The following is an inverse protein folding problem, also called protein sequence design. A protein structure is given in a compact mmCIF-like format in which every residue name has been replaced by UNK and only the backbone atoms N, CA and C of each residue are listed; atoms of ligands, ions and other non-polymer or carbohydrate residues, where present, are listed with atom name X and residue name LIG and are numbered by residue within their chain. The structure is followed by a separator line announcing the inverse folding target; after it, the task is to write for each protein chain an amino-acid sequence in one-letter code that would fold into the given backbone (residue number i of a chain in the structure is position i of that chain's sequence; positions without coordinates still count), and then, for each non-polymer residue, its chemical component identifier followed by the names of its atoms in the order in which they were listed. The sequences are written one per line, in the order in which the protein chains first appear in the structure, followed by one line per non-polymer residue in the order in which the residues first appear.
data_IF_044438201631
#
_entry.id   IF_044438201631
#
_cell.length_a   1.000
_cell.length_b   1.000
_cell.length_c   1.000
_cell.angle_alpha   90.00
_cell.angle_beta   90.00
_cell.angle_gamma   90.00
#
_symmetry.space_group_name_H-M   'P 1'
#
loop_
_entity.id
_entity.type
_entity.pdbx_description
1 polymer ?
#
# COMPACT_ATOMS: atom_id res chain seq x y z
N UNK A 1 -3.10 17.30 3.67
CA UNK A 1 -3.34 16.42 4.96
C UNK A 1 -2.40 16.66 5.64
N UNK A 2 -2.50 17.34 7.31
CA UNK A 2 -1.43 16.99 8.09
C UNK A 2 -1.44 15.70 8.74
N UNK A 3 0.15 16.04 9.07
CA UNK A 3 0.26 14.48 10.21
C UNK A 3 -0.19 15.15 11.21
N UNK A 4 -1.18 16.06 12.23
CA UNK A 4 -1.42 15.67 13.73
C UNK A 4 -3.61 15.72 12.91
N UNK A 5 -4.04 15.73 11.72
CA UNK A 5 -5.04 15.17 11.30
C UNK A 5 -5.40 14.24 11.53
N UNK A 6 -4.42 13.07 11.06
CA UNK A 6 -4.22 11.68 11.25
C UNK A 6 -3.66 11.22 12.22
N UNK A 7 -3.06 11.63 13.20
CA UNK A 7 -2.94 10.90 14.69
C UNK A 7 -4.50 11.33 15.17
N UNK A 8 -5.39 12.49 14.79
CA UNK A 8 -6.34 12.53 15.67
C UNK A 8 -7.90 11.86 15.12
N UNK A 9 -7.86 10.91 13.90
CA UNK A 9 -8.27 9.95 13.36
C UNK A 9 -7.76 8.89 13.82
N UNK A 10 -6.53 8.38 14.29
CA UNK A 10 -6.42 7.26 14.59
C UNK A 10 -6.92 7.20 15.59
N UNK A 11 -6.60 7.85 16.55
CA UNK A 11 -6.76 8.00 18.17
C UNK A 11 -8.81 8.53 18.41
N UNK A 12 -9.31 8.23 17.15
CA UNK A 12 -10.75 8.25 17.26
C UNK A 12 -11.59 7.49 16.97
N UNK A 13 -10.04 6.03 16.05
CA UNK A 13 -10.12 5.06 15.56
C UNK A 13 -11.08 5.60 13.89
N UNK A 14 -11.29 6.28 13.61
CA UNK A 14 -12.08 7.30 12.32
C UNK A 14 -11.51 6.27 11.14
N UNK A 15 -11.75 5.28 10.73
CA UNK A 15 -10.91 4.27 9.56
C UNK A 15 -11.10 4.89 8.50
N UNK A 16 -12.12 5.48 8.09
CA UNK A 16 -12.75 5.97 6.72
C UNK A 16 -11.87 7.20 6.32
N UNK A 17 -11.08 8.51 7.65
CA UNK A 17 -10.25 9.26 7.43
C UNK A 17 -8.95 9.09 6.84
N UNK A 18 -8.69 7.84 7.74
CA UNK A 18 -7.39 7.38 7.45
C UNK A 18 -7.31 6.48 6.06
N UNK A 19 -8.08 6.18 5.34
CA UNK A 19 -8.24 5.22 4.32
C UNK A 19 -8.20 6.18 3.15
N UNK A 20 -9.25 7.34 3.44
CA UNK A 20 -9.21 8.71 2.54
C UNK A 20 -8.01 9.23 2.14
N UNK A 21 -7.12 9.73 3.15
CA UNK A 21 -5.89 9.58 3.32
C UNK A 21 -5.18 8.71 2.27
N UNK A 22 -4.79 7.83 2.34
CA UNK A 22 -4.21 6.95 1.53
C UNK A 22 -4.76 6.73 0.09
N UNK A 23 -6.25 6.54 -0.14
CA UNK A 23 -6.81 6.76 -1.87
C UNK A 23 -6.09 8.42 -2.01
N UNK A 24 -5.77 9.47 -1.39
CA UNK A 24 -5.45 10.81 -1.54
C UNK A 24 -4.04 10.41 -1.77
N UNK A 25 -3.37 10.27 -1.27
CA UNK A 25 -1.78 9.80 -1.19
C UNK A 25 -1.48 9.27 -2.70
N UNK A 26 -2.22 7.67 -2.76
CA UNK A 26 -1.88 7.10 -4.24
C UNK A 26 -2.61 7.65 -5.31
N UNK A 27 -3.54 8.95 -5.60
CA UNK A 27 -4.60 9.15 -6.54
C UNK A 27 -4.06 10.44 -6.34
N UNK A 28 -3.30 11.53 -6.43
CA UNK A 28 -2.44 12.51 -6.45
C UNK A 28 -3.68 13.57 -6.27
N UNK A 29 -4.21 13.60 -4.68
CA UNK A 29 -5.20 15.00 -4.44
C UNK A 29 -6.63 14.29 -5.05
N UNK A 30 -6.53 12.76 -6.31
CA UNK A 30 -7.84 12.40 -6.68
C UNK A 30 -7.98 11.16 -5.89
N UNK A 31 -9.37 10.88 -5.11
CA UNK A 31 -9.88 9.72 -4.03
C UNK A 31 -10.32 8.71 -5.26
N UNK A 32 -11.20 9.04 -6.32
CA UNK A 32 -11.00 7.85 -7.40
C UNK A 32 -10.22 7.54 -8.11
N UNK A 33 -9.29 8.19 -8.82
CA UNK A 33 -8.10 7.45 -9.05
C UNK A 33 -7.01 6.82 -8.09
N UNK A 34 -7.10 7.36 -6.91
CA UNK A 34 -6.44 6.43 -5.68
C UNK A 34 -6.86 5.27 -5.46
N UNK A 35 -8.52 5.09 -5.53
CA UNK A 35 -8.81 3.75 -5.24
C UNK A 35 -8.87 2.53 -6.56
N UNK A 36 -8.35 3.44 -7.96
CA UNK A 36 -8.23 2.61 -9.06
C UNK A 36 -6.84 2.39 -8.65
N UNK A 37 -5.61 2.96 -8.20
CA UNK A 37 -4.46 2.52 -7.99
C UNK A 37 -4.15 1.34 -6.87
N UNK A 38 -5.27 1.76 -6.00
CA UNK A 38 -5.00 0.58 -5.00
C UNK A 38 -6.01 -0.57 -5.20
N UNK A 39 -6.48 -0.79 -5.98
CA UNK A 39 -6.98 -2.00 -6.93
C UNK A 39 -6.16 -2.76 -8.16
N UNK A 40 -5.95 -2.00 -8.54
CA UNK A 40 -4.19 -2.03 -9.49
C UNK A 40 -3.33 -2.85 -9.01
N UNK A 41 -2.93 -2.54 -7.76
CA UNK A 41 -2.00 -3.07 -6.85
C UNK A 41 -2.19 -4.57 -6.66
N UNK A 42 -3.36 -4.56 -5.85
CA UNK A 42 -4.22 -5.93 -5.66
C UNK A 42 -4.35 -6.83 -6.82
N UNK A 43 -4.55 -6.18 -8.21
CA UNK A 43 -4.90 -7.06 -9.14
C UNK A 43 -3.67 -7.38 -9.43
N UNK A 44 -2.46 -6.84 -9.58
CA UNK A 44 -1.31 -7.40 -10.20
C UNK A 44 -0.53 -8.49 -9.04
N UNK A 45 -1.05 -7.80 -7.66
CA UNK A 45 -0.39 -8.66 -6.61
C UNK A 45 -0.49 -10.49 -6.50
N UNK A 46 -1.87 -10.00 -7.11
CA UNK A 46 -2.61 -11.44 -7.31
C UNK A 46 -2.04 -12.28 -8.09
N UNK A 47 -1.90 -11.82 -9.43
CA UNK A 47 -1.34 -12.57 -10.37
C UNK A 47 -0.22 -13.53 -10.32
N UNK A 48 0.65 -13.36 -9.87
CA UNK A 48 1.46 -14.73 -9.23
C UNK A 48 1.35 -15.58 -8.43
N UNK A 49 0.16 -15.45 -7.50
CA UNK A 49 -0.49 -16.06 -6.49
C UNK A 49 -1.52 -17.25 -7.34
N UNK A 50 -2.15 -16.68 -8.20
CA UNK A 50 -3.13 -17.79 -9.78
C UNK A 50 -1.98 -18.99 -9.72
N UNK A 51 -0.52 -18.19 -10.19
CA UNK A 51 0.09 -19.86 -10.70
C UNK A 51 0.96 -20.61 -9.55
N UNK A 52 0.38 -20.46 -8.35
CA UNK A 52 0.95 -20.70 -7.16
C UNK A 52 2.60 -21.59 -7.21
N UNK A 53 3.70 -20.32 -7.39
CA UNK A 53 5.13 -20.52 -7.42
C UNK A 53 5.43 -21.29 -5.96
N UNK A 54 6.84 -21.42 -5.82
CA UNK A 54 7.29 -22.09 -4.17
C UNK A 54 7.25 -20.55 -3.87
N UNK A 55 6.75 -20.30 -2.79
CA UNK A 55 6.88 -18.79 -2.40
C UNK A 55 8.12 -19.46 -1.26
N UNK A 56 8.98 -17.95 -0.86
CA UNK A 56 9.52 -18.03 0.41
C UNK A 56 9.31 -17.92 1.81
N UNK A 57 8.49 -18.88 2.39
CA UNK A 57 7.41 -18.94 3.62
C UNK A 57 8.73 -18.64 4.48
N UNK A 58 9.41 -19.26 4.70
CA UNK A 58 10.22 -19.18 5.73
C UNK A 58 10.77 -17.39 5.88
N UNK A 59 11.17 -16.63 5.01
CA UNK A 59 11.25 -15.63 4.66
C UNK A 59 10.51 -14.51 5.29
N UNK A 60 9.27 -15.20 5.00
CA UNK A 60 8.67 -13.85 4.90
C UNK A 60 7.67 -14.37 6.54
N UNK A 61 8.19 -15.32 7.19
CA UNK A 61 7.54 -15.76 8.75
C UNK A 61 8.59 -14.91 9.70
N UNK A 62 9.97 -15.05 9.42
CA UNK A 62 10.84 -14.44 9.86
C UNK A 62 10.97 -13.08 9.39
N UNK A 63 10.55 -12.31 8.76
CA UNK A 63 10.32 -10.77 8.52
C UNK A 63 9.01 -10.40 9.51
N UNK A 64 7.62 -10.99 9.58
CA UNK A 64 7.07 -10.68 10.25
C UNK A 64 7.24 -10.66 12.01
N UNK A 65 8.10 -11.76 12.47
CA UNK A 65 8.75 -12.16 13.60
C UNK A 65 9.16 -11.03 14.16
N UNK A 66 10.65 -10.64 13.14
CA UNK A 66 11.58 -10.19 13.51
C UNK A 66 11.80 -8.36 13.83
N UNK A 67 10.87 -8.20 12.52
CA UNK A 67 11.13 -6.67 12.03
C UNK A 67 9.75 -5.47 12.69
N UNK A 68 10.09 -4.46 13.32
CA UNK A 68 9.58 -3.38 13.96
C UNK A 68 8.13 -2.90 13.23
N UNK A 69 6.52 -2.66 13.73
CA UNK A 69 5.96 -1.96 13.04
C UNK A 69 6.09 -1.03 12.00
N UNK A 70 6.85 -0.18 12.19
CA UNK A 70 7.09 0.86 11.16
C UNK A 70 7.93 -0.08 10.02
N UNK A 71 9.09 -0.60 10.40
CA UNK A 71 9.93 -1.22 8.79
C UNK A 71 8.56 -1.94 8.09
N UNK A 72 7.69 -2.78 9.13
CA UNK A 72 6.48 -3.47 8.04
C UNK A 72 5.92 -2.43 7.60
N UNK A 73 5.07 -1.60 7.97
CA UNK A 73 4.56 0.05 7.44
C UNK A 73 5.12 0.09 6.11
N UNK A 74 6.27 0.58 6.03
CA UNK A 74 7.24 1.39 5.10
C UNK A 74 7.25 -0.10 3.69
N UNK A 75 7.68 -1.34 4.67
CA UNK A 75 7.52 -2.88 3.38
C UNK A 75 6.08 -2.63 2.48
N UNK A 76 5.11 -2.66 3.39
CA UNK A 76 3.80 -2.70 2.77
C UNK A 76 3.65 -1.56 1.90
N UNK A 77 3.94 0.00 1.65
CA UNK A 77 4.06 0.60 1.08
C UNK A 77 4.94 0.46 0.23
N UNK A 78 5.88 0.33 0.00
CA UNK A 78 6.43 -0.13 -1.33
C UNK A 78 6.16 -1.10 -1.75
N UNK A 79 5.82 -2.12 -1.33
CA UNK A 79 5.42 -2.83 -1.88
C UNK A 79 3.78 -3.09 -2.99
N UNK A 80 2.91 -2.27 -2.11
CA UNK A 80 1.60 -1.71 -2.94
C UNK A 80 2.50 -1.04 -4.04
N UNK A 81 3.57 -0.24 -4.05
CA UNK A 81 3.92 0.79 -5.06
C UNK A 81 4.67 0.05 -5.97
N UNK A 82 5.19 -0.93 -5.99
CA UNK A 82 6.16 -2.15 -6.70
C UNK A 82 4.84 -2.33 -8.06
N UNK A 83 3.54 -3.48 -7.18
CA UNK A 83 2.64 -3.46 -7.89
C UNK A 83 1.94 -2.91 -8.71
N UNK A 84 1.77 -1.34 -8.59
CA UNK A 84 1.06 -0.37 -9.35
C UNK A 84 2.06 -0.44 -10.72
N UNK A 85 3.25 -0.06 -10.59
CA UNK A 85 4.73 0.39 -11.41
C UNK A 85 4.30 -1.19 -12.36
N UNK A 86 3.94 -2.62 -11.52
CA UNK A 86 4.03 -3.14 -12.87
C UNK A 86 2.52 -3.74 -13.16
N UNK A 87 1.69 -3.05 -13.31
CA UNK A 87 0.60 -3.08 -13.90
C UNK A 87 0.40 -2.28 -15.36
N UNK A 88 1.65 -0.45 -15.34
CA UNK A 88 1.93 -0.58 -16.62
C UNK A 88 1.20 0.56 -17.25
N UNK A 89 0.50 1.15 -15.87
CA UNK A 89 -0.28 2.53 -15.99
C UNK A 89 0.14 3.31 -14.39
N UNK A 90 0.54 4.40 -14.12
CA UNK A 90 1.13 5.22 -12.88
C UNK A 90 0.91 6.48 -13.49
N UNK A 91 -0.42 7.24 -12.24
CA UNK A 91 -0.68 8.49 -12.51
C UNK A 91 0.69 9.56 -11.88
N UNK A 92 1.46 8.95 -11.02
CA UNK A 92 2.87 9.70 -10.70
C UNK A 92 4.15 9.54 -11.67
N UNK A 93 4.68 11.14 -12.11
CA UNK A 93 5.62 10.83 -12.57
C UNK A 93 7.11 10.34 -11.75
N UNK A 94 6.74 10.10 -11.10
CA UNK A 94 7.81 10.41 -9.97
C UNK A 94 8.38 8.83 -9.33
N UNK A 95 9.85 8.50 -8.95
CA UNK A 95 10.56 7.68 -8.37
C UNK A 95 10.44 7.85 -6.89
N UNK A 96 9.34 7.16 -6.11
CA UNK A 96 9.41 7.55 -4.44
C UNK A 96 10.78 7.14 -4.36
#
# INVERSE_FOLDING_TARGET
MSLQYLKEAAAAGDREKLVRYVRLHFGDGNEEAGRKEIDKAWAEALKPLLEVPPTDREFILETLRTRDSATLAHLFFHLHFHFVQQSGEWIHDGRL
#
